data_IF_769558923250
#
_entry.id   IF_769558923250
#
_cell.length_a   1.000
_cell.length_b   1.000
_cell.length_c   1.000
_cell.angle_alpha   90.00
_cell.angle_beta   90.00
_cell.angle_gamma   90.00
#
_symmetry.space_group_name_H-M   'P 1'
#
loop_
_entity.id
_entity.type
_entity.pdbx_description
1 polymer ?
#
# COMPACT_ATOMS: atom_id res chain seq x y z
N UNK A 1 -15.13 -4.96 20.79
CA UNK A 1 -13.85 -5.68 20.10
C UNK A 1 -13.26 -6.18 21.32
N UNK A 2 -13.53 -7.53 21.71
CA UNK A 2 -12.89 -8.31 22.94
C UNK A 2 -11.42 -8.27 22.58
N UNK A 3 -10.47 -7.63 23.28
CA UNK A 3 -8.84 -7.90 23.20
C UNK A 3 -8.28 -9.26 23.60
N UNK A 4 -8.12 -10.07 22.00
CA UNK A 4 -7.56 -11.31 22.52
C UNK A 4 -6.07 -11.00 23.02
N UNK A 5 -5.91 -11.56 24.17
CA UNK A 5 -4.29 -12.09 25.15
C UNK A 5 -3.51 -12.75 23.96
N UNK A 6 -2.67 -11.91 23.41
CA UNK A 6 -1.87 -13.11 22.38
C UNK A 6 -0.37 -13.04 23.56
N UNK A 7 -0.09 -14.35 23.03
CA UNK A 7 1.08 -15.14 23.60
C UNK A 7 2.47 -14.72 23.47
N UNK A 8 3.70 -14.34 24.00
CA UNK A 8 4.75 -13.76 22.96
C UNK A 8 5.64 -15.26 22.38
N UNK A 9 4.96 -16.53 22.75
CA UNK A 9 5.70 -17.35 22.16
C UNK A 9 5.02 -17.65 20.76
N UNK A 10 3.49 -17.09 20.74
CA UNK A 10 2.46 -17.61 19.20
C UNK A 10 2.79 -16.37 18.64
N UNK A 11 3.34 -15.09 19.12
CA UNK A 11 4.13 -13.99 17.95
C UNK A 11 4.93 -14.06 17.59
N UNK A 12 5.81 -15.07 17.95
CA UNK A 12 7.22 -15.62 17.63
C UNK A 12 7.55 -16.34 16.83
N UNK A 13 6.71 -17.02 16.82
CA UNK A 13 6.22 -18.91 15.62
C UNK A 13 5.17 -17.72 14.62
N UNK A 14 4.56 -16.93 14.44
CA UNK A 14 3.78 -16.57 13.91
C UNK A 14 5.06 -15.31 12.70
N UNK A 15 5.92 -14.47 13.52
CA UNK A 15 7.20 -13.32 12.92
C UNK A 15 8.23 -14.57 12.29
N UNK A 16 8.34 -16.11 13.11
CA UNK A 16 9.49 -16.57 12.17
C UNK A 16 8.44 -17.30 10.68
N UNK A 17 7.42 -17.86 11.18
CA UNK A 17 6.65 -18.14 9.53
C UNK A 17 6.80 -17.07 8.68
N UNK A 18 6.32 -15.36 8.90
CA UNK A 18 6.37 -14.57 7.98
C UNK A 18 7.69 -14.21 7.42
N UNK A 19 8.58 -14.89 8.31
CA UNK A 19 9.99 -13.82 7.82
C UNK A 19 10.80 -15.17 6.67
N UNK A 20 10.12 -16.29 6.81
CA UNK A 20 10.20 -17.30 5.59
C UNK A 20 9.50 -16.16 4.21
N UNK A 21 10.40 -16.43 3.43
CA UNK A 21 9.83 -16.08 1.85
C UNK A 21 9.24 -17.03 1.51
N UNK A 22 9.52 -18.12 1.48
CA UNK A 22 8.96 -19.60 0.69
C UNK A 22 8.22 -20.55 1.63
N UNK A 23 6.72 -20.75 0.65
CA UNK A 23 5.86 -21.40 1.57
C UNK A 23 5.66 -22.99 2.05
N UNK A 24 7.03 -23.12 1.69
CA UNK A 24 7.64 -24.87 1.71
C UNK A 24 9.02 -24.21 2.85
N UNK A 25 9.24 -23.44 3.35
CA UNK A 25 10.92 -23.62 4.03
C UNK A 25 10.26 -23.75 5.34
N UNK A 26 11.61 -24.80 5.77
CA UNK A 26 11.39 -25.56 6.87
C UNK A 26 11.65 -24.28 8.40
N UNK A 27 11.05 -24.20 9.05
CA UNK A 27 11.08 -23.68 10.18
C UNK A 27 12.12 -23.93 11.22
N UNK A 28 12.95 -23.82 11.43
CA UNK A 28 14.35 -23.84 12.37
C UNK A 28 13.91 -23.77 13.72
N UNK A 29 14.28 -24.34 15.03
CA UNK A 29 14.41 -24.10 16.23
C UNK A 29 14.89 -22.37 16.63
N UNK A 30 16.07 -22.04 15.65
CA UNK A 30 17.04 -21.01 16.11
C UNK A 30 15.95 -20.30 15.35
N UNK A 31 14.75 -19.94 14.48
CA UNK A 31 14.59 -19.01 13.82
C UNK A 31 13.46 -18.19 14.64
N UNK A 32 12.96 -19.50 15.24
CA UNK A 32 11.91 -19.10 16.10
C UNK A 32 12.33 -18.22 17.75
N UNK A 33 13.77 -19.01 17.99
CA UNK A 33 14.68 -17.94 18.87
C UNK A 33 14.90 -16.85 18.55
N UNK A 34 15.35 -16.64 17.44
CA UNK A 34 15.75 -15.24 17.23
C UNK A 34 14.49 -13.58 16.86
N UNK A 35 13.28 -14.54 16.61
CA UNK A 35 12.22 -14.02 16.59
C UNK A 35 11.42 -13.47 17.43
N UNK A 36 11.76 -14.33 18.49
CA UNK A 36 11.11 -14.59 20.29
C UNK A 36 12.21 -13.61 20.84
N UNK A 37 13.75 -13.66 20.58
CA UNK A 37 14.81 -12.55 21.48
C UNK A 37 14.39 -11.20 20.69
N UNK A 38 14.07 -10.84 19.50
CA UNK A 38 13.98 -9.38 18.80
C UNK A 38 13.04 -8.86 19.23
N UNK A 39 11.36 -9.75 19.32
CA UNK A 39 10.58 -9.14 20.05
C UNK A 39 10.36 -8.97 21.71
N UNK A 40 10.81 -9.83 22.06
CA UNK A 40 11.15 -9.21 23.54
C UNK A 40 12.00 -8.32 24.10
N UNK A 41 13.48 -7.88 23.57
CA UNK A 41 14.21 -6.70 23.64
C UNK A 41 13.92 -5.77 22.60
N UNK A 42 13.41 -5.74 21.94
CA UNK A 42 13.44 -4.57 21.18
C UNK A 42 12.05 -4.16 20.36
N UNK A 43 11.50 -5.10 19.74
CA UNK A 43 9.94 -4.54 18.98
C UNK A 43 9.18 -4.13 20.43
N UNK A 44 8.20 -5.16 21.29
CA UNK A 44 7.56 -5.00 22.25
C UNK A 44 7.55 -4.37 23.31
N UNK A 45 9.02 -3.69 23.84
CA UNK A 45 9.20 -2.28 24.29
C UNK A 45 8.78 -1.39 23.75
N UNK A 46 9.18 -1.52 22.52
CA UNK A 46 9.11 0.28 21.80
C UNK A 46 7.52 0.41 21.47
N UNK A 47 6.74 -0.62 20.98
CA UNK A 47 5.22 -0.39 20.67
C UNK A 47 4.47 -0.27 22.32
N UNK A 48 5.03 -0.75 23.29
CA UNK A 48 4.27 -0.47 24.59
C UNK A 48 4.48 1.07 25.14
N UNK A 49 6.23 1.30 24.91
CA UNK A 49 6.17 2.95 25.39
C UNK A 49 5.70 3.70 24.61
N UNK A 50 5.06 3.20 23.13
CA UNK A 50 3.98 4.35 22.35
C UNK A 50 2.96 4.05 22.70
N UNK A 51 2.36 2.79 23.55
CA UNK A 51 0.58 3.09 23.97
C UNK A 51 0.22 2.18 22.58
N UNK A 52 0.80 1.53 21.76
CA UNK A 52 0.27 0.86 20.23
C UNK A 52 -0.29 -0.83 20.70
N UNK A 53 0.42 -1.46 22.34
CA UNK A 53 0.01 -2.37 22.50
C UNK A 53 0.60 -2.29 23.91
N UNK A 54 -0.19 -3.05 25.02
CA UNK A 54 0.40 -3.01 26.30
C UNK A 54 0.70 -4.58 26.51
N UNK A 55 2.07 -4.37 26.87
CA UNK A 55 2.89 -5.45 27.04
C UNK A 55 3.50 -5.84 28.56
N UNK A 56 3.00 -7.21 29.21
CA UNK A 56 3.03 -7.35 30.34
C UNK A 56 4.04 -8.35 30.30
N UNK A 57 5.89 -7.91 30.11
CA UNK A 57 6.77 -8.65 29.75
C UNK A 57 7.12 -9.26 30.75
N UNK A 58 6.43 -9.86 32.34
CA UNK A 58 6.64 -10.82 33.07
C UNK A 58 5.64 -12.32 32.87
N UNK A 59 5.22 -11.79 32.21
CA UNK A 59 3.34 -13.06 31.50
C UNK A 59 3.92 -13.63 30.27
N UNK A 60 4.55 -12.67 29.42
CA UNK A 60 5.08 -12.87 28.41
C UNK A 60 2.92 -12.80 27.17
N UNK A 61 2.59 -11.42 27.91
CA UNK A 61 1.42 -11.28 27.45
C UNK A 61 1.10 -10.10 26.76
N UNK A 62 0.51 -10.36 25.82
CA UNK A 62 0.24 -9.04 24.98
C UNK A 62 -1.05 -8.78 24.54
N UNK A 63 -1.82 -7.43 24.85
CA UNK A 63 -2.57 -7.00 24.56
C UNK A 63 -3.01 -5.49 23.71
N UNK A 64 -3.67 -4.95 22.77
CA UNK A 64 -4.32 -4.06 21.96
C UNK A 64 -3.96 -2.55 22.98
N UNK A 65 -3.33 -1.97 23.07
CA UNK A 65 -2.82 -0.21 23.36
C UNK A 65 -4.31 0.62 23.23
N UNK A 66 -3.78 1.77 23.81
CA UNK A 66 -5.15 2.58 23.76
C UNK A 66 -4.48 3.57 22.26
N UNK A 67 -3.53 3.42 21.68
CA UNK A 67 -3.34 4.13 19.90
C UNK A 67 -3.31 3.21 19.72
N UNK A 68 -3.72 1.94 20.16
CA UNK A 68 -3.42 0.96 18.39
C UNK A 68 -4.38 1.55 17.47
N UNK A 69 -5.46 2.39 17.71
CA UNK A 69 -6.47 2.77 16.54
C UNK A 69 -5.82 3.81 16.03
N UNK A 70 -4.71 4.41 16.15
CA UNK A 70 -4.02 6.08 15.56
C UNK A 70 -2.96 5.23 14.92
N UNK A 71 -2.23 4.28 15.11
CA UNK A 71 -1.21 3.83 14.26
C UNK A 71 -2.26 2.61 13.06
N UNK A 72 -3.17 1.98 13.34
CA UNK A 72 -4.13 1.28 12.49
C UNK A 72 -4.07 1.28 11.46
N UNK A 73 -4.39 2.57 11.07
CA UNK A 73 -4.55 3.50 9.65
C UNK A 73 -3.57 3.67 8.68
N UNK A 74 -2.35 3.04 9.55
CA UNK A 74 -0.84 2.70 8.94
C UNK A 74 -0.66 1.34 8.47
N UNK A 75 -1.20 0.45 9.10
CA UNK A 75 -0.59 -0.94 9.03
C UNK A 75 -1.20 -1.31 7.53
N UNK A 76 -2.61 -0.48 7.20
CA UNK A 76 -2.97 -1.36 6.25
C UNK A 76 -2.62 -0.25 5.11
N UNK A 77 -1.53 0.16 4.28
CA UNK A 77 -1.16 0.80 3.04
C UNK A 77 -2.36 0.80 2.51
N UNK A 78 -3.69 1.71 2.56
CA UNK A 78 -4.42 1.79 1.52
C UNK A 78 -3.84 2.16 0.13
N UNK A 79 -4.49 0.57 -0.65
CA UNK A 79 -4.03 0.61 -1.78
C UNK A 79 -4.99 1.76 -2.08
N UNK A 80 -5.76 2.92 -1.33
CA UNK A 80 -6.34 4.13 -2.19
C UNK A 80 -5.81 4.76 -3.29
N UNK A 81 -4.28 5.06 -2.60
CA UNK A 81 -3.90 6.05 -3.68
C UNK A 81 -3.20 5.51 -5.09
N UNK A 82 -2.76 4.05 -5.22
CA UNK A 82 -2.48 3.18 -6.31
C UNK A 82 -3.89 3.17 -7.15
N UNK A 83 -4.83 2.88 -6.85
CA UNK A 83 -6.08 2.15 -7.25
C UNK A 83 -6.84 3.60 -7.88
N UNK A 84 -6.64 4.89 -7.23
CA UNK A 84 -6.86 6.30 -7.78
C UNK A 84 -5.87 6.55 -9.27
N UNK A 85 -4.74 6.72 -9.00
CA UNK A 85 -4.30 6.68 -10.29
C UNK A 85 -3.97 5.73 -11.58
N UNK A 86 -4.45 4.19 -10.68
CA UNK A 86 -4.48 3.44 -11.96
C UNK A 86 -6.07 3.65 -12.47
N UNK A 87 -6.78 4.09 -12.01
CA UNK A 87 -8.39 4.53 -12.53
C UNK A 87 -7.71 5.82 -13.35
N UNK A 88 -6.90 7.00 -12.85
CA UNK A 88 -6.76 7.83 -14.05
C UNK A 88 -6.39 7.58 -15.16
N UNK A 89 -5.07 6.99 -15.10
CA UNK A 89 -4.23 6.38 -16.56
C UNK A 89 -5.23 5.52 -17.36
N UNK A 90 -5.89 4.69 -16.57
CA UNK A 90 -7.14 3.88 -17.57
C UNK A 90 -8.33 4.97 -17.96
N UNK A 91 -8.72 5.51 -17.90
CA UNK A 91 -9.94 6.65 -17.89
C UNK A 91 -8.94 7.46 -19.22
N UNK A 92 -7.70 7.99 -18.67
CA UNK A 92 -7.01 9.13 -19.97
C UNK A 92 -6.68 8.23 -21.22
N UNK A 93 -6.30 7.03 -20.98
CA UNK A 93 -5.96 5.84 -21.77
C UNK A 93 -7.28 5.41 -23.06
N UNK A 94 -8.65 5.38 -22.27
CA UNK A 94 -9.35 5.41 -22.99
C UNK A 94 -10.10 6.60 -23.55
N UNK A 95 -9.83 7.99 -22.98
CA UNK A 95 -10.16 9.30 -23.49
C UNK A 95 -9.50 9.19 -24.87
N UNK A 96 -8.11 9.37 -24.50
CA UNK A 96 -7.34 9.31 -25.81
C UNK A 96 -7.38 8.52 -27.20
N UNK A 97 -7.70 7.21 -26.67
CA UNK A 97 -7.92 6.16 -28.26
C UNK A 97 -9.07 6.72 -28.86
N UNK A 98 -10.21 6.98 -28.06
CA UNK A 98 -11.73 7.88 -28.38
C UNK A 98 -11.36 8.51 -29.12
N UNK A 99 -10.65 9.40 -28.72
CA UNK A 99 -9.79 10.39 -29.94
C UNK A 99 -9.27 10.55 -31.28
N UNK A 100 -8.30 9.56 -30.86
CA UNK A 100 -7.85 9.37 -32.12
C UNK A 100 -8.40 8.13 -33.04
N UNK A 101 -9.59 7.51 -32.48
CA UNK A 101 -10.65 6.98 -33.58
C UNK A 101 -11.15 7.55 -33.98
N UNK A 102 -11.75 8.98 -33.09
CA UNK A 102 -12.79 9.99 -34.33
C UNK A 102 -11.84 10.26 -34.73
N UNK A 103 -10.55 11.12 -34.40
CA UNK A 103 -9.87 11.47 -35.73
C UNK A 103 -9.94 10.89 -37.25
N UNK A 104 -10.34 9.24 -37.33
CA UNK A 104 -10.59 8.66 -38.46
C UNK A 104 -11.56 8.66 -38.91
N UNK A 105 -12.73 9.59 -38.98
CA UNK A 105 -13.69 9.82 -39.54
C UNK A 105 -13.43 10.69 -40.35
N UNK A 106 -14.38 10.22 -41.65
CA UNK A 106 -13.82 11.60 -42.63
C UNK A 106 -15.25 12.62 -43.29
N UNK A 107 -16.03 12.14 -42.27
CA UNK A 107 -17.22 12.51 -42.39
C UNK A 107 -17.14 14.02 -41.18
N UNK A 108 -18.47 15.52 -41.76
CA UNK A 108 -18.53 16.25 -41.13
C UNK A 108 -18.97 15.89 -39.43
N UNK A 109 -18.68 16.90 -38.39
CA UNK A 109 -17.26 18.16 -38.42
C UNK A 109 -16.00 17.35 -38.22
N UNK A 110 -16.02 16.03 -38.12
CA UNK A 110 -14.47 15.14 -37.49
C UNK A 110 -13.35 15.72 -38.86
N UNK A 111 -13.52 15.92 -39.83
CA UNK A 111 -13.12 16.12 -41.27
C UNK A 111 -12.48 17.75 -41.00
N UNK A 112 -12.99 18.82 -40.50
CA UNK A 112 -13.05 19.97 -40.51
C UNK A 112 -11.64 20.12 -39.49
N UNK A 113 -11.48 19.19 -38.61
CA UNK A 113 -10.42 19.24 -37.57
C UNK A 113 -9.04 18.57 -37.65
N UNK A 114 -8.12 20.01 -37.93
CA UNK A 114 -6.75 19.64 -38.51
C UNK A 114 -5.63 18.53 -37.47
N UNK A 115 -5.13 17.78 -37.91
CA UNK A 115 -4.39 17.07 -37.29
C UNK A 115 -3.62 17.47 -35.93
N UNK A 116 -3.24 18.54 -35.64
CA UNK A 116 -2.49 19.39 -34.67
C UNK A 116 -3.90 19.78 -33.67
N UNK A 117 -5.05 20.11 -34.16
CA UNK A 117 -5.45 20.24 -33.00
C UNK A 117 -6.08 18.98 -31.95
N UNK A 118 -6.45 17.89 -32.66
CA UNK A 118 -6.51 16.34 -32.18
C UNK A 118 -4.94 15.77 -31.34
N UNK A 119 -4.02 16.43 -32.02
CA UNK A 119 -2.47 16.30 -31.09
C UNK A 119 -2.60 17.03 -29.39
N UNK A 120 -3.22 17.97 -30.22
CA UNK A 120 -2.93 18.63 -28.50
C UNK A 120 -4.09 18.33 -27.76
N UNK A 121 -4.96 17.86 -27.98
CA UNK A 121 -6.39 17.56 -27.62
C UNK A 121 -5.78 16.36 -26.36
N UNK A 122 -4.93 15.08 -27.00
CA UNK A 122 -4.39 14.25 -26.54
C UNK A 122 -3.78 14.93 -25.00
N UNK A 123 -2.68 15.86 -25.91
CA UNK A 123 -1.46 16.53 -24.66
C UNK A 123 -2.26 16.72 -23.73
N UNK A 124 -3.33 17.70 -24.18
CA UNK A 124 -3.90 18.53 -22.69
C UNK A 124 -5.01 17.00 -21.93
N UNK A 125 -5.13 16.17 -22.42
CA UNK A 125 -6.04 15.21 -21.50
C UNK A 125 -4.76 14.41 -20.60
N UNK A 126 -3.50 13.74 -21.61
CA UNK A 126 -2.62 12.93 -20.65
C UNK A 126 -1.59 13.71 -20.00
N UNK A 127 -1.24 15.00 -20.70
CA UNK A 127 -0.12 15.92 -20.44
C UNK A 127 -0.37 16.24 -18.22
N UNK A 128 -1.20 16.77 -18.20
CA UNK A 128 -1.94 17.25 -16.66
C UNK A 128 -1.67 15.93 -15.51
N UNK A 129 -2.24 14.80 -16.12
CA UNK A 129 -2.32 13.24 -15.31
C UNK A 129 -1.22 12.92 -15.08
N UNK A 130 -0.02 13.09 -16.14
CA UNK A 130 1.75 13.05 -15.96
C UNK A 130 2.20 14.10 -15.19
N UNK A 131 2.06 15.20 -15.24
CA UNK A 131 2.53 16.40 -14.21
C UNK A 131 1.82 16.05 -12.94
N UNK A 132 0.92 15.67 -12.39
CA UNK A 132 0.21 15.19 -11.19
C UNK A 132 1.22 14.21 -10.31
N UNK A 133 1.39 12.89 -10.83
CA UNK A 133 2.05 12.16 -11.06
C UNK A 133 3.53 12.12 -10.40
N UNK A 134 4.07 12.99 -11.38
CA UNK A 134 5.62 12.75 -10.76
C UNK A 134 5.80 14.30 -9.46
N UNK A 135 5.14 14.80 -9.87
CA UNK A 135 5.37 16.05 -7.95
C UNK A 135 4.71 15.27 -7.21
N UNK A 136 3.21 14.34 -6.96
CA UNK A 136 3.27 13.58 -5.87
C UNK A 136 4.27 12.47 -5.42
N UNK A 137 4.78 11.80 -6.47
CA UNK A 137 5.91 10.63 -6.27
C UNK A 137 7.37 11.62 -5.57
N UNK A 138 7.56 12.59 -6.16
CA UNK A 138 8.53 13.25 -5.47
C UNK A 138 8.89 13.85 -4.38
N UNK A 139 7.44 13.85 -3.57
CA UNK A 139 7.21 14.62 -2.52
C UNK A 139 7.03 13.65 -1.32
N UNK A 140 7.51 12.90 -1.52
CA UNK A 140 6.72 11.35 -0.79
C UNK A 140 7.94 10.58 -0.41
#
# INVERSE_FOLDING_TARGET
MQAEVVRLGDLADALAEWEMEEEDAYITHQDRKRAYVSLYQTHLPKLDDANVIDYNQPRGTIELGQNFQSVQKYLHPSHSGTVFWDRLYLSGGFVTLSILGFAQFTAFPFVAVPNIAWFLLVLFVFGPIVLTHSVVTHSS
#
